data_IF_369951318012
#
_entry.id   IF_369951318012
#
_cell.length_a   1.000
_cell.length_b   1.000
_cell.length_c   1.000
_cell.angle_alpha   90.00
_cell.angle_beta   90.00
_cell.angle_gamma   90.00
#
_symmetry.space_group_name_H-M   'P 1'
#
loop_
_entity.id
_entity.type
_entity.pdbx_description
1 polymer ?
#
# COMPACT_ATOMS: atom_id res chain seq x y z
N UNK A 1 19.79 -2.27 -10.78
CA UNK A 1 18.97 -0.87 -11.67
C UNK A 1 18.72 -0.13 -10.23
N UNK A 2 18.60 0.96 -10.83
CA UNK A 2 18.03 2.09 -9.39
C UNK A 2 16.68 2.09 -9.47
N UNK A 3 16.08 2.78 -8.71
CA UNK A 3 14.38 2.02 -8.22
C UNK A 3 14.07 2.96 -7.93
N UNK A 4 13.31 4.26 -7.94
CA UNK A 4 12.54 5.38 -6.91
C UNK A 4 11.73 4.74 -6.50
N UNK A 5 11.90 4.22 -4.88
CA UNK A 5 11.01 4.37 -4.02
C UNK A 5 9.88 4.89 -3.47
N UNK A 6 10.02 5.65 -2.73
CA UNK A 6 9.20 7.06 -2.42
C UNK A 6 9.10 8.25 -2.71
N UNK A 7 8.37 9.24 -3.23
CA UNK A 7 8.40 10.45 -3.95
C UNK A 7 7.25 11.10 -3.81
N UNK A 8 7.07 12.07 -2.64
CA UNK A 8 5.52 12.41 -2.82
C UNK A 8 6.20 14.03 -1.62
N UNK A 9 5.02 14.39 -1.93
CA UNK A 9 4.46 16.27 -1.26
C UNK A 9 3.12 15.73 -0.60
N UNK A 10 3.63 16.19 0.58
CA UNK A 10 2.64 16.13 1.68
C UNK A 10 2.03 17.46 2.57
N UNK A 11 0.59 17.81 2.17
CA UNK A 11 -0.07 18.79 2.83
C UNK A 11 -0.45 18.24 4.22
N UNK A 12 -0.44 18.70 5.05
CA UNK A 12 -0.82 18.66 6.32
C UNK A 12 -2.03 19.29 6.99
N UNK A 13 -2.97 19.39 7.96
CA UNK A 13 -3.49 19.81 8.78
C UNK A 13 -4.64 20.69 7.77
N UNK A 14 -4.98 20.39 6.61
CA UNK A 14 -6.19 20.92 6.01
C UNK A 14 -7.38 21.03 6.86
N UNK A 15 -8.34 22.00 6.24
CA UNK A 15 -9.42 22.45 7.37
C UNK A 15 -10.76 21.12 6.84
N UNK A 16 -10.53 20.49 5.91
CA UNK A 16 -11.48 19.48 5.53
C UNK A 16 -11.20 18.32 5.38
N UNK A 17 -9.71 17.98 5.37
CA UNK A 17 -9.18 16.83 5.12
C UNK A 17 -7.93 16.32 5.43
N UNK A 18 -7.79 17.52 6.66
CA UNK A 18 -6.56 16.75 7.39
C UNK A 18 -5.15 16.64 6.43
N UNK A 19 -5.47 15.41 5.86
CA UNK A 19 -3.69 15.25 5.24
C UNK A 19 -3.74 14.77 3.89
N UNK A 20 -3.38 15.84 2.84
CA UNK A 20 -3.43 15.53 1.44
C UNK A 20 -2.11 14.84 1.03
N UNK A 21 -1.71 14.00 0.23
CA UNK A 21 -0.50 13.41 -0.60
C UNK A 21 -0.53 13.20 -1.40
N UNK A 22 0.40 13.37 -2.35
CA UNK A 22 0.91 13.16 -4.15
C UNK A 22 1.78 13.17 -4.14
N UNK A 23 2.39 12.22 -5.40
CA UNK A 23 3.15 11.44 -6.07
C UNK A 23 3.61 10.32 -6.10
N UNK A 24 4.27 9.60 -6.08
CA UNK A 24 4.98 8.10 -5.94
C UNK A 24 5.13 7.70 -4.58
N UNK A 25 4.06 6.77 -4.26
CA UNK A 25 4.04 6.15 -2.95
C UNK A 25 3.43 4.94 -2.81
N UNK A 26 3.46 3.67 -1.89
CA UNK A 26 2.27 2.57 -1.66
C UNK A 26 0.96 2.63 -1.30
N UNK A 27 0.12 2.35 -2.42
CA UNK A 27 -1.36 2.44 -2.19
C UNK A 27 -1.72 1.94 -1.00
N UNK A 28 -2.80 2.67 -0.04
CA UNK A 28 -3.30 2.25 1.46
C UNK A 28 -3.81 0.91 0.93
N UNK A 29 -3.65 0.12 0.76
CA UNK A 29 -4.55 -1.65 0.44
C UNK A 29 -4.04 -2.73 1.91
N UNK A 30 -2.58 -3.17 1.36
CA UNK A 30 -2.46 -4.10 2.61
C UNK A 30 -1.47 -3.51 3.92
N UNK A 31 -2.08 -4.13 4.71
CA UNK A 31 -0.95 -3.69 6.21
C UNK A 31 0.53 -4.04 6.10
N UNK A 32 0.46 -5.16 5.66
CA UNK A 32 1.69 -5.53 4.96
C UNK A 32 2.57 -5.46 4.20
N UNK A 33 1.96 -4.92 3.27
CA UNK A 33 2.64 -4.11 1.88
C UNK A 33 3.33 -2.62 2.88
N UNK A 34 2.05 -1.91 3.58
CA UNK A 34 2.86 -0.83 3.45
C UNK A 34 3.54 -0.85 5.05
N UNK A 35 4.08 -1.98 5.77
CA UNK A 35 4.85 -1.99 6.53
C UNK A 35 6.14 -2.54 5.82
N UNK A 36 7.39 -1.91 7.31
CA UNK A 36 8.39 -1.97 6.61
C UNK A 36 8.96 -3.30 6.73
N UNK A 37 9.66 -4.02 6.25
CA UNK A 37 10.55 -5.09 6.10
C UNK A 37 11.04 -5.47 7.50
N UNK A 38 11.62 -4.46 8.03
CA UNK A 38 12.19 -4.31 9.62
C UNK A 38 11.09 -5.14 10.53
N UNK A 39 10.09 -4.90 10.28
CA UNK A 39 8.67 -5.43 11.57
C UNK A 39 8.04 -6.79 11.10
N UNK A 40 8.09 -6.90 10.10
CA UNK A 40 7.31 -8.26 9.27
C UNK A 40 7.82 -9.19 10.11
N UNK A 41 6.70 -10.47 10.57
CA UNK A 41 7.33 -11.86 11.40
C UNK A 41 7.90 -12.43 10.89
N UNK A 42 7.84 -12.86 9.67
CA UNK A 42 8.21 -14.18 8.18
C UNK A 42 9.42 -13.29 7.81
N UNK A 43 10.43 -13.93 7.05
CA UNK A 43 11.27 -13.28 6.38
C UNK A 43 10.51 -13.26 4.77
N UNK A 44 9.42 -13.61 4.53
CA UNK A 44 8.78 -13.32 3.38
C UNK A 44 7.47 -13.16 3.66
N UNK A 45 6.90 -12.43 2.88
CA UNK A 45 5.54 -11.75 2.98
C UNK A 45 4.43 -12.79 2.49
N UNK A 46 3.36 -13.01 2.80
CA UNK A 46 2.18 -13.64 2.77
C UNK A 46 1.67 -13.72 1.47
N UNK A 47 1.27 -14.77 0.78
CA UNK A 47 0.58 -15.21 -0.40
C UNK A 47 0.11 -14.10 -1.46
N UNK A 48 -1.21 -13.58 -0.30
CA UNK A 48 -2.27 -12.49 -0.60
C UNK A 48 -1.59 -11.41 -0.56
N UNK A 49 -0.24 -10.73 -0.13
CA UNK A 49 0.19 -9.92 -1.04
C UNK A 49 0.71 -9.41 -2.18
N UNK A 50 0.73 -10.75 -3.17
CA UNK A 50 0.25 -10.59 -4.26
C UNK A 50 -0.88 -9.60 -5.01
N UNK A 51 -1.54 -9.46 -4.44
CA UNK A 51 -2.37 -8.87 -5.26
C UNK A 51 -2.57 -7.16 -4.68
N UNK A 52 -1.49 -6.80 -3.69
CA UNK A 52 -1.17 -6.04 -3.23
C UNK A 52 -0.80 -4.73 -4.27
N UNK A 53 -1.06 -3.64 -4.83
CA UNK A 53 -1.20 -2.98 -5.88
C UNK A 53 0.75 -2.54 -6.22
N UNK A 54 1.52 -2.05 -5.08
CA UNK A 54 2.72 -1.41 -4.97
C UNK A 54 2.59 -0.19 -4.60
N UNK A 55 3.87 -0.10 -5.43
CA UNK A 55 4.11 1.70 -5.18
C UNK A 55 3.48 2.60 -6.78
N UNK A 56 2.91 3.12 -6.60
CA UNK A 56 1.94 3.93 -8.19
C UNK A 56 2.38 5.44 -8.12
N UNK A 57 2.03 5.79 -8.93
CA UNK A 57 1.93 7.60 -8.82
C UNK A 57 -0.26 7.35 -8.36
N UNK A 58 -0.03 8.71 -7.61
CA UNK A 58 -1.72 8.94 -7.30
C UNK A 58 -1.22 10.00 -6.51
N UNK A 59 -2.73 10.34 -5.80
CA UNK A 59 -3.00 11.03 -4.84
C UNK A 59 -4.08 10.29 -4.27
N UNK A 60 -3.94 10.91 -2.24
CA UNK A 60 -4.41 10.23 -1.56
C UNK A 60 -4.86 10.84 -0.58
N UNK A 61 -5.90 11.13 0.16
CA UNK A 61 -6.54 11.92 1.49
C UNK A 61 -6.41 10.94 2.29
N UNK A 62 -5.97 10.95 3.66
CA UNK A 62 -6.20 9.97 5.26
C UNK A 62 -5.97 11.16 5.97
N UNK A 63 -6.53 10.54 7.29
CA UNK A 63 -6.57 11.08 8.56
C UNK A 63 -6.70 10.08 9.43
N UNK A 64 -6.65 10.54 10.85
CA UNK A 64 -6.72 9.60 12.09
C UNK A 64 -7.65 10.63 12.60
N UNK A 65 -8.86 9.53 13.45
CA UNK A 65 -9.36 9.67 14.44
C UNK A 65 -9.68 8.84 15.37
N UNK A 66 -10.16 9.38 16.53
CA UNK A 66 -10.53 9.09 17.92
C UNK A 66 -8.91 8.52 18.70
N UNK A 67 -8.17 9.50 18.77
CA UNK A 67 -6.85 9.35 19.26
C UNK A 67 -5.86 8.65 18.49
N UNK A 68 -5.93 8.32 17.27
CA UNK A 68 -5.16 7.62 16.73
C UNK A 68 -5.94 5.88 16.24
N UNK A 69 -6.73 5.88 17.04
CA UNK A 69 -7.50 4.66 17.23
C UNK A 69 -8.40 3.93 16.02
N UNK A 70 -8.67 4.97 15.09
CA UNK A 70 -9.43 5.26 13.56
C UNK A 70 -8.11 5.66 12.89
N UNK A 71 -7.93 4.65 11.79
CA UNK A 71 -7.80 5.77 10.20
C UNK A 71 -8.17 5.24 9.11
N UNK A 72 -8.02 6.28 8.23
CA UNK A 72 -8.74 6.09 6.85
C UNK A 72 -7.90 6.16 5.63
N UNK A 73 -7.64 5.95 4.90
CA UNK A 73 -7.38 6.11 3.84
C UNK A 73 -8.16 6.05 2.30
N UNK A 74 -8.46 7.40 1.29
CA UNK A 74 -8.56 7.35 -0.28
C UNK A 74 -8.08 7.87 -0.99
N UNK A 75 -7.48 6.98 -1.89
CA UNK A 75 -6.59 7.40 -3.06
C UNK A 75 -7.22 7.14 -4.86
N UNK A 76 -6.64 7.89 -5.50
CA UNK A 76 -6.72 7.34 -6.85
C UNK A 76 -5.28 6.85 -7.12
N UNK A 77 -4.83 6.22 -8.36
CA UNK A 77 -3.78 5.85 -8.64
C UNK A 77 -3.30 5.24 -9.93
N UNK A 78 -2.64 5.73 -10.37
CA UNK A 78 -2.43 5.36 -11.69
C UNK A 78 -0.68 4.09 -11.45
N UNK A 79 -1.43 2.97 -12.23
CA UNK A 79 -0.20 1.93 -12.28
C UNK A 79 1.02 2.44 -12.99
N UNK A 80 2.46 2.68 -12.42
CA UNK A 80 3.92 3.32 -13.43
C UNK A 80 4.80 1.85 -13.17
N UNK A 81 5.69 2.17 -13.95
CA UNK A 81 7.14 1.18 -14.07
C UNK A 81 7.86 1.60 -12.89
N UNK A 82 8.77 0.95 -12.72
CA UNK A 82 9.49 0.87 -11.40
C UNK A 82 10.42 2.43 -11.09
N UNK A 83 10.47 3.37 -11.85
CA UNK A 83 11.33 4.61 -12.02
C UNK A 83 9.62 5.71 -11.56
N UNK A 84 8.19 5.32 -12.09
CA UNK A 84 7.19 6.21 -11.79
C UNK A 84 7.42 6.87 -13.14
N UNK A 85 7.66 6.90 -14.06
CA UNK A 85 7.88 7.86 -15.38
C UNK A 85 7.43 7.09 -16.42
N UNK A 86 7.36 5.55 -16.41
CA UNK A 86 6.37 5.08 -17.77
C UNK A 86 5.21 4.50 -17.28
N UNK A 87 4.24 4.68 -18.10
CA UNK A 87 2.71 4.28 -17.74
C UNK A 87 2.32 3.09 -18.40
N UNK A 88 1.96 2.06 -17.90
CA UNK A 88 1.80 1.26 -18.91
C UNK A 88 0.40 1.34 -19.51
N UNK A 89 0.59 0.74 -20.73
CA UNK A 89 -0.77 0.80 -22.10
C UNK A 89 -1.61 0.60 -21.69
N UNK A 90 -2.23 -0.07 -20.68
CA UNK A 90 -3.11 -0.46 -20.34
C UNK A 90 -3.81 0.38 -19.00
N UNK A 91 -3.08 0.99 -18.35
CA UNK A 91 -2.84 1.45 -16.97
C UNK A 91 -4.26 2.61 -17.01
N UNK A 92 -5.27 2.58 -16.78
CA UNK A 92 -6.18 3.22 -16.34
C UNK A 92 -6.09 3.66 -14.37
N UNK A 93 -6.92 4.43 -14.65
CA UNK A 93 -6.75 4.80 -13.02
C UNK A 93 -7.48 3.73 -11.83
N UNK A 94 -6.74 3.10 -10.82
CA UNK A 94 -7.58 2.68 -9.50
C UNK A 94 -7.67 3.72 -8.54
N UNK A 95 -9.09 3.38 -7.71
CA UNK A 95 -9.49 4.04 -6.63
C UNK A 95 -9.18 2.37 -5.65
N UNK A 96 -8.62 3.61 -4.56
CA UNK A 96 -8.46 2.34 -3.30
C UNK A 96 -8.75 3.27 -2.00
N UNK A 97 -9.40 2.30 -1.44
CA UNK A 97 -9.88 2.97 0.10
C UNK A 97 -9.39 2.02 1.06
N UNK A 98 -9.16 2.09 2.59
CA UNK A 98 -8.94 1.69 3.64
C UNK A 98 -9.47 2.57 4.57
N UNK A 99 -9.93 1.51 5.32
CA UNK A 99 -10.31 1.81 6.98
C UNK A 99 -9.64 1.12 8.01
N UNK A 100 -8.89 1.10 9.07
CA UNK A 100 -8.54 0.81 9.94
C UNK A 100 -9.08 1.26 11.47
N UNK A 101 -9.06 0.01 12.50
CA UNK A 101 -9.39 0.29 13.66
C UNK A 101 -8.75 -0.05 14.84
N UNK A 102 -8.56 0.18 16.41
CA UNK A 102 -8.20 -0.27 17.37
C UNK A 102 -9.42 -0.23 18.48
N UNK A 103 -10.27 -1.13 18.10
CA UNK A 103 -11.35 -1.17 18.99
C UNK A 103 -11.51 -1.58 20.18
N UNK A 104 -9.84 -2.90 20.65
CA UNK A 104 -9.73 -2.88 21.86
C UNK A 104 -7.78 -2.21 21.88
N UNK A 105 -7.24 -1.38 23.04
CA UNK A 105 -6.07 -1.23 23.37
C UNK A 105 -5.49 -0.83 24.68
N UNK A 106 -4.64 -1.72 25.34
CA UNK A 106 -4.49 -1.98 26.36
C UNK A 106 -3.03 -2.35 26.60
N UNK A 107 -2.61 -1.65 28.20
CA UNK A 107 -1.15 -2.00 28.48
C UNK A 107 -0.19 -1.54 27.49
N UNK A 108 -0.57 -0.45 27.13
CA UNK A 108 0.41 0.07 26.16
C UNK A 108 1.49 -0.31 24.54
N UNK A 109 -0.04 -1.24 23.91
CA UNK A 109 -0.29 -1.55 23.36
C UNK A 109 -0.02 -3.76 23.23
N UNK A 110 0.28 -4.55 24.57
CA UNK A 110 0.74 -5.60 24.98
C UNK A 110 -0.52 -6.30 24.62
N UNK A 111 -1.75 -5.76 24.69
CA UNK A 111 -2.66 -5.95 24.20
C UNK A 111 -4.12 -5.20 23.42
N UNK A 112 -3.99 -5.57 22.03
CA UNK A 112 -4.70 -5.05 20.89
C UNK A 112 -5.48 -6.04 20.60
N UNK A 113 -6.51 -5.75 19.59
CA UNK A 113 -7.02 -6.31 18.48
C UNK A 113 -7.41 -4.79 17.49
N UNK A 114 -6.61 -5.26 16.79
CA UNK A 114 -6.52 -4.47 14.70
C UNK A 114 -7.35 -4.82 14.20
N UNK A 115 -8.48 -4.42 13.83
CA UNK A 115 -9.31 -4.62 12.27
C UNK A 115 -9.03 -3.63 11.10
N UNK A 116 -8.59 -3.89 9.96
CA UNK A 116 -8.10 -3.37 8.77
C UNK A 116 -9.95 -4.22 7.44
N UNK A 117 -10.03 -2.94 7.11
CA UNK A 117 -10.71 -3.19 6.06
C UNK A 117 -10.25 -2.16 4.42
N UNK A 118 -10.47 -3.09 3.41
CA UNK A 118 -10.29 -2.60 2.56
C UNK A 118 -10.15 -2.50 1.16
N UNK A 119 -10.72 -1.85 0.10
CA UNK A 119 -10.89 -1.83 -0.98
C UNK A 119 -10.16 -1.52 -1.91
N UNK A 120 -10.04 -1.59 -3.65
CA UNK A 120 -9.40 -1.39 -4.65
C UNK A 120 -10.46 -1.82 -6.01
N UNK A 121 -10.78 -0.91 -6.49
CA UNK A 121 -11.40 -0.73 -7.97
C UNK A 121 -10.18 -0.34 -8.77
N UNK A 122 -9.98 -1.18 -9.88
CA UNK A 122 -8.71 -1.26 -11.08
C UNK A 122 -10.32 -1.04 -12.10
N UNK A 123 -9.81 0.46 -13.09
CA UNK A 123 -10.46 0.07 -14.18
C UNK A 123 -9.26 0.12 -15.32
N UNK A 124 -9.87 -0.89 -15.92
CA UNK A 124 -8.97 -1.78 -17.24
C UNK A 124 -9.87 -1.30 -18.38
N UNK A 125 -9.04 -1.30 -19.61
CA UNK A 125 -9.41 -1.29 -21.36
C UNK A 125 -9.71 -2.41 -21.60
N UNK A 126 -8.65 -3.69 -20.89
CA UNK A 126 -8.77 -4.72 -21.16
C UNK A 126 -8.85 -5.99 -20.19
N UNK A 127 -9.65 -6.54 -20.32
CA UNK A 127 -9.65 -7.83 -19.19
C UNK A 127 -8.83 -8.40 -19.15
N UNK A 128 -7.72 -8.72 -19.11
CA UNK A 128 -6.67 -9.82 -18.84
C UNK A 128 -6.05 -9.04 -17.38
N UNK A 129 -6.29 -9.89 -16.46
CA UNK A 129 -5.62 -9.40 -15.42
C UNK A 129 -4.03 -10.76 -15.38
N UNK A 130 -3.07 -10.16 -15.21
CA UNK A 130 -2.18 -10.59 -15.11
C UNK A 130 -0.87 -10.72 -13.82
N UNK A 131 -1.44 -11.69 -12.64
CA UNK A 131 -0.50 -11.90 -11.72
C UNK A 131 0.51 -12.70 -11.43
N UNK A 132 2.11 -11.97 -11.03
CA UNK A 132 3.22 -12.24 -11.22
C UNK A 132 3.67 -12.53 -9.73
N UNK A 133 4.01 -13.49 -9.31
CA UNK A 133 5.00 -13.59 -8.14
C UNK A 133 5.95 -14.28 -8.56
N UNK A 134 6.69 -14.45 -7.68
CA UNK A 134 8.09 -14.93 -7.75
C UNK A 134 8.52 -15.83 -6.81
N UNK A 135 8.78 -17.05 -6.76
CA UNK A 135 8.84 -18.19 -6.25
C UNK A 135 9.82 -18.01 -4.60
N UNK A 136 9.19 -18.39 -4.20
CA UNK A 136 8.98 -18.13 -2.45
C UNK A 136 10.77 -18.70 -2.27
N UNK A 137 10.90 -19.80 -2.47
CA UNK A 137 12.28 -20.37 -2.64
C UNK A 137 13.07 -20.49 -3.50
N UNK A 138 14.22 -19.47 -3.33
CA UNK A 138 15.28 -19.27 -4.30
C UNK A 138 16.34 -20.06 -3.35
N UNK A 139 16.58 -21.41 -4.05
CA UNK A 139 17.67 -22.23 -3.66
C UNK A 139 19.10 -21.75 -4.30
N UNK A 140 19.79 -20.70 -3.94
CA UNK A 140 21.06 -20.55 -4.17
C UNK A 140 22.25 -21.60 -3.86
N UNK A 141 22.44 -22.46 -4.87
CA UNK A 141 23.38 -23.85 -5.07
C UNK A 141 24.61 -22.54 -4.43
N UNK A 142 24.95 -23.10 -3.38
CA UNK A 142 26.45 -22.33 -3.36
C UNK A 142 27.61 -23.45 -3.51
N UNK A 143 27.75 -23.53 -4.94
CA UNK A 143 28.96 -24.06 -5.40
C UNK A 143 30.32 -24.03 -4.85
N UNK A 144 30.80 -25.61 -3.83
CA UNK A 144 31.77 -25.96 -3.36
C UNK A 144 32.87 -25.13 -4.27
#
# INVERSE_FOLDING_TARGET
>A
GAELKDAYLQLTKLPLVSNFRVGRFKEPFSLEDITSSKYITFMERALPNVFAAGRNNGMMVHDRAFDERLTWAVGTFRQTDGFGTGFGPDSKYNVTMRVTGLPWYQDRGRRLFHLGLSYSHKFRNNDVLRFRQRPTLIFRQCGL
#
